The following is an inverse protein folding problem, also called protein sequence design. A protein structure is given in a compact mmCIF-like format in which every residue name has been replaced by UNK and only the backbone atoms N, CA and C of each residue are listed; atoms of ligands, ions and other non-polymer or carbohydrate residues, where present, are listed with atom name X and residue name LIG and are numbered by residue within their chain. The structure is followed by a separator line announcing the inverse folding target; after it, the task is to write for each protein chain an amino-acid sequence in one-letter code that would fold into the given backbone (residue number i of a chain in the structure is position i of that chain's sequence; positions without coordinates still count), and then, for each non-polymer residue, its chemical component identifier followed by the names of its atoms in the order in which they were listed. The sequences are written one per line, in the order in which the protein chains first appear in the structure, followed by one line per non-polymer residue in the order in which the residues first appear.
data_IF_711545096444
#
_entry.id   IF_711545096444
#
_cell.length_a   1.000
_cell.length_b   1.000
_cell.length_c   1.000
_cell.angle_alpha   90.00
_cell.angle_beta   90.00
_cell.angle_gamma   90.00
#
_symmetry.space_group_name_H-M   'P 1'
#
loop_
_entity.id
_entity.type
_entity.pdbx_description
1 polymer ?
#
# COMPACT_ATOMS: atom_id res chain seq x y z
N UNK A 1 22.91 -12.22 -20.96
CA UNK A 1 23.30 -13.14 -19.52
C UNK A 1 22.19 -12.30 -18.21
N UNK A 2 21.68 -13.71 -17.42
CA UNK A 2 20.76 -12.95 -16.04
C UNK A 2 21.66 -11.80 -15.50
N UNK A 3 20.76 -10.88 -14.96
CA UNK A 3 21.15 -9.68 -14.42
C UNK A 3 20.67 -9.92 -13.16
N UNK A 4 22.24 -9.73 -12.41
CA UNK A 4 22.43 -9.97 -11.19
C UNK A 4 22.45 -8.25 -10.43
N UNK A 5 22.51 -8.24 -8.84
CA UNK A 5 22.26 -6.96 -8.03
C UNK A 5 22.81 -7.15 -7.13
N UNK A 6 22.83 -6.52 -6.06
CA UNK A 6 23.48 -6.45 -4.88
C UNK A 6 22.29 -5.43 -4.22
N UNK A 7 21.49 -6.02 -2.72
CA UNK A 7 21.11 -5.08 -2.25
C UNK A 7 21.37 -4.61 -0.92
N UNK A 8 21.03 -3.60 -0.99
CA UNK A 8 21.46 -2.19 0.22
C UNK A 8 20.17 -1.75 1.06
N UNK A 9 20.70 -1.68 2.52
CA UNK A 9 19.13 -1.15 3.26
C UNK A 9 19.40 0.55 3.09
N UNK A 10 18.19 1.30 3.94
CA UNK A 10 18.18 2.61 3.90
C UNK A 10 19.32 3.62 4.22
N UNK A 11 19.95 2.72 4.50
CA UNK A 11 21.31 3.18 5.19
C UNK A 11 22.78 2.91 5.00
N UNK A 12 22.39 2.59 3.54
CA UNK A 12 23.55 2.48 2.22
C UNK A 12 24.66 0.99 2.71
N UNK A 13 24.02 0.48 3.73
CA UNK A 13 24.58 -1.07 4.20
C UNK A 13 24.47 -2.75 3.45
N UNK A 14 25.21 -3.00 2.87
CA UNK A 14 24.88 -4.17 1.65
C UNK A 14 23.90 -5.23 2.92
N UNK A 15 22.86 -5.70 2.05
CA UNK A 15 22.24 -6.60 2.90
C UNK A 15 22.52 -8.25 2.09
N UNK A 16 22.71 -7.75 1.12
CA UNK A 16 23.14 -9.04 0.07
C UNK A 16 23.55 -8.75 -1.34
N UNK A 17 24.70 -9.63 -1.74
CA UNK A 17 25.27 -9.52 -3.01
C UNK A 17 24.95 -10.63 -3.89
N UNK A 18 24.69 -10.60 -5.24
CA UNK A 18 25.30 -11.78 -6.39
C UNK A 18 23.56 -11.96 -6.54
N UNK A 19 22.32 -11.17 -6.12
CA UNK A 19 20.89 -11.36 -6.26
C UNK A 19 20.72 -11.67 -7.59
N UNK A 20 20.05 -12.80 -8.13
CA UNK A 20 19.45 -12.62 -9.30
C UNK A 20 18.12 -11.89 -9.41
N UNK A 21 18.12 -10.51 -10.32
CA UNK A 21 17.16 -9.97 -10.88
C UNK A 21 15.64 -10.53 -10.69
N UNK A 22 15.36 -11.70 -10.95
CA UNK A 22 14.08 -12.25 -10.80
C UNK A 22 13.84 -12.49 -9.59
N UNK A 23 14.69 -12.58 -8.42
CA UNK A 23 14.24 -12.96 -7.06
C UNK A 23 13.46 -11.74 -6.40
N UNK A 24 13.89 -10.18 -6.68
CA UNK A 24 12.86 -9.50 -6.25
C UNK A 24 11.69 -9.18 -7.08
N UNK A 25 11.46 -9.92 -8.30
CA UNK A 25 9.96 -10.17 -9.16
C UNK A 25 8.76 -9.94 -8.43
N UNK A 26 7.87 -8.89 -8.20
CA UNK A 26 6.39 -9.29 -7.65
C UNK A 26 5.77 -10.62 -7.78
N UNK A 27 6.11 -11.49 -8.74
CA UNK A 27 5.36 -12.92 -9.14
C UNK A 27 6.09 -13.59 -8.40
N UNK A 28 7.41 -13.37 -7.73
CA UNK A 28 8.59 -14.54 -7.18
C UNK A 28 8.42 -14.20 -5.64
N UNK A 29 8.76 -12.93 -5.47
CA UNK A 29 9.32 -12.74 -3.86
C UNK A 29 8.42 -12.64 -3.29
N UNK A 30 8.17 -14.03 -1.91
CA UNK A 30 7.46 -13.85 -1.15
C UNK A 30 6.72 -12.89 0.25
N UNK A 31 8.34 -12.26 0.31
CA UNK A 31 7.84 -10.59 0.84
C UNK A 31 6.91 -10.00 0.36
N UNK A 32 7.16 -9.37 -1.31
CA UNK A 32 6.33 -8.50 -1.91
C UNK A 32 4.78 -9.00 -1.91
N UNK A 33 4.53 -10.59 -2.27
CA UNK A 33 3.43 -11.08 -1.85
C UNK A 33 2.58 -11.29 -0.70
N UNK A 34 3.42 -11.27 0.08
CA UNK A 34 2.70 -10.83 1.77
C UNK A 34 2.41 -9.87 2.09
N UNK A 35 3.22 -8.58 1.34
CA UNK A 35 2.92 -7.19 1.38
C UNK A 35 1.54 -7.11 0.73
N UNK A 36 1.14 -7.38 -0.43
CA UNK A 36 0.35 -7.24 -1.04
C UNK A 36 -1.09 -7.93 -0.81
N UNK A 37 -0.83 -9.55 -0.49
CA UNK A 37 -2.22 -9.89 0.30
C UNK A 37 -2.09 -8.91 1.91
N UNK A 38 -1.44 -8.43 2.29
CA UNK A 38 -1.08 -7.90 3.88
C UNK A 38 -2.21 -6.39 3.24
N UNK A 39 -1.91 -5.56 2.31
CA UNK A 39 -2.71 -4.71 2.10
C UNK A 39 -4.04 -4.87 1.66
N UNK A 40 -4.09 -6.00 0.43
CA UNK A 40 -6.00 -6.37 0.57
C UNK A 40 -6.47 -6.65 1.87
N UNK A 41 -5.89 -6.96 2.55
CA UNK A 41 -6.87 -7.96 3.29
C UNK A 41 -7.02 -7.16 4.86
N UNK A 42 -6.37 -5.72 4.85
CA UNK A 42 -5.89 -5.22 6.51
C UNK A 42 -7.00 -4.04 6.30
N UNK A 43 -7.93 -3.97 7.26
CA UNK A 43 -8.40 -2.87 7.60
C UNK A 43 -8.05 -1.76 8.83
N UNK A 44 -8.57 -0.71 9.10
CA UNK A 44 -9.04 -0.08 9.58
C UNK A 44 -10.11 0.43 10.07
N UNK A 45 -10.79 -0.04 11.48
CA UNK A 45 -11.97 0.46 12.49
C UNK A 45 -11.65 1.60 13.28
N UNK A 46 -12.46 2.39 13.33
CA UNK A 46 -12.69 3.98 14.28
C UNK A 46 -13.45 3.27 15.16
N UNK A 47 -13.60 2.92 16.35
CA UNK A 47 -14.76 2.62 17.57
C UNK A 47 -14.52 3.99 17.78
N UNK A 48 -13.97 5.00 18.30
CA UNK A 48 -14.02 5.98 19.07
C UNK A 48 -15.19 6.99 17.99
N UNK A 49 -14.74 6.63 16.63
CA UNK A 49 -15.43 7.46 15.64
C UNK A 49 -17.18 6.75 15.69
N UNK A 50 -17.11 5.41 15.65
CA UNK A 50 -18.43 4.98 16.15
C UNK A 50 -19.54 5.33 16.76
N UNK A 51 -18.84 4.95 18.40
CA UNK A 51 -19.48 5.33 19.48
C UNK A 51 -19.63 6.79 19.40
N UNK A 52 -18.87 7.68 18.66
CA UNK A 52 -19.24 9.46 18.45
C UNK A 52 -19.94 9.87 18.17
N UNK A 53 -20.53 9.00 16.71
CA UNK A 53 -21.69 9.19 15.58
C UNK A 53 -23.15 8.43 15.93
N UNK A 54 -23.09 7.41 17.15
CA UNK A 54 -24.26 6.90 17.76
C UNK A 54 -24.61 7.73 18.72
N UNK A 55 -23.71 8.23 19.88
CA UNK A 55 -23.95 9.43 20.51
C UNK A 55 -25.07 10.87 19.88
N UNK A 56 -24.13 11.02 18.60
CA UNK A 56 -24.26 12.21 18.14
C UNK A 56 -25.76 11.94 17.07
N UNK A 57 -26.15 10.71 17.15
CA UNK A 57 -26.86 10.43 16.04
C UNK A 57 -26.46 10.92 14.19
N UNK A 58 -25.14 11.51 14.21
CA UNK A 58 -24.00 12.12 13.10
C UNK A 58 -23.95 10.86 12.16
N UNK A 59 -24.66 10.44 11.63
CA UNK A 59 -24.79 9.37 10.66
C UNK A 59 -24.04 9.39 9.05
N UNK A 60 -23.56 8.85 8.50
CA UNK A 60 -23.18 9.49 6.98
C UNK A 60 -22.50 9.84 6.49
N UNK A 61 -21.55 10.78 7.37
CA UNK A 61 -20.53 11.32 7.09
C UNK A 61 -20.88 13.57 7.13
N UNK A 62 -19.94 14.06 6.50
CA UNK A 62 -20.12 15.26 6.96
C UNK A 62 -21.10 16.35 6.96
N UNK A 63 -21.68 16.80 8.53
CA UNK A 63 -22.79 17.76 8.32
C UNK A 63 -24.47 16.88 8.45
N UNK A 64 -24.19 15.59 8.28
CA UNK A 64 -25.54 14.69 8.81
C UNK A 64 -25.56 14.36 9.85
N UNK A 65 -27.03 14.25 10.31
CA UNK A 65 -27.88 14.29 11.36
C UNK A 65 -28.83 14.02 11.49
N UNK A 66 -29.45 12.84 12.16
CA UNK A 66 -30.64 12.24 12.38
C UNK A 66 -31.29 12.21 13.72
N UNK A 67 -31.56 13.86 14.06
CA UNK A 67 -32.00 13.75 15.66
C UNK A 67 -33.09 12.64 16.02
N UNK A 68 -32.82 12.61 17.01
CA UNK A 68 -33.95 11.82 18.18
C UNK A 68 -33.19 9.80 17.80
N UNK A 69 -32.09 9.59 17.40
CA UNK A 69 -31.79 8.10 16.54
C UNK A 69 -30.70 8.10 16.99
N UNK A 70 -30.18 8.54 18.24
CA UNK A 70 -29.05 9.03 19.45
C UNK A 70 -29.12 7.64 19.76
N UNK A 71 -28.02 6.26 19.70
CA UNK A 71 -27.68 4.64 20.17
C UNK A 71 -26.58 4.91 21.30
N UNK A 72 -27.11 4.59 22.90
CA UNK A 72 -26.18 4.47 23.62
C UNK A 72 -25.15 2.97 23.69
N UNK A 73 -23.60 3.60 23.08
CA UNK A 73 -22.67 2.63 23.30
C UNK A 73 -21.45 3.13 23.10
N UNK A 74 -20.58 2.21 24.26
CA UNK A 74 -19.17 2.36 24.89
C UNK A 74 -18.18 1.10 23.79
N UNK A 75 -18.36 1.19 22.56
CA UNK A 75 -17.76 0.25 21.86
C UNK A 75 -15.92 0.57 22.24
N UNK A 76 -15.25 1.67 22.82
CA UNK A 76 -14.41 1.66 23.27
C UNK A 76 -13.88 1.47 24.56
N UNK A 77 -14.77 1.25 25.77
CA UNK A 77 -14.39 1.02 26.83
C UNK A 77 -14.63 -1.03 26.70
N UNK A 78 -15.26 -1.24 25.79
CA UNK A 78 -15.12 -2.68 25.15
C UNK A 78 -14.57 -3.53 24.34
N UNK A 79 -13.32 -2.43 23.72
CA UNK A 79 -12.76 -3.13 22.56
C UNK A 79 -11.94 -4.37 22.43
N UNK A 80 -11.32 -4.57 23.56
CA UNK A 80 -11.05 -6.19 24.07
C UNK A 80 -11.97 -7.47 23.16
N UNK A 81 -13.56 -7.39 23.88
CA UNK A 81 -14.19 -8.22 23.69
C UNK A 81 -14.95 -8.26 22.50
N UNK A 82 -15.22 -6.79 22.13
CA UNK A 82 -15.31 -6.49 20.42
C UNK A 82 -14.99 -7.04 19.57
N UNK A 83 -13.18 -7.15 19.72
CA UNK A 83 -12.09 -7.37 18.96
C UNK A 83 -11.86 -8.93 18.70
N UNK A 84 -12.25 -9.68 20.17
CA UNK A 84 -12.38 -10.92 20.06
C UNK A 84 -13.40 -11.82 19.71
N UNK A 85 -15.03 -10.91 19.43
CA UNK A 85 -16.26 -11.79 18.69
C UNK A 85 -15.72 -11.24 17.24
N UNK A 86 -15.48 -10.22 17.26
CA UNK A 86 -15.07 -9.71 15.29
C UNK A 86 -14.12 -10.60 14.53
N UNK A 87 -12.92 -11.01 15.33
CA UNK A 87 -12.24 -12.40 15.22
C UNK A 87 -12.87 -13.51 14.99
N UNK A 88 -14.34 -14.01 15.97
CA UNK A 88 -14.37 -14.95 15.79
C UNK A 88 -15.32 -15.12 14.64
N UNK A 89 -16.17 -14.03 14.01
CA UNK A 89 -17.22 -13.91 13.01
C UNK A 89 -16.36 -13.72 11.84
N UNK A 90 -15.08 -13.39 11.72
CA UNK A 90 -14.43 -13.22 10.37
C UNK A 90 -13.43 -14.25 10.07
N UNK A 91 -12.80 -15.48 11.31
CA UNK A 91 -11.84 -16.25 10.66
C UNK A 91 -12.76 -17.24 10.10
N UNK A 92 -12.59 -18.43 9.36
CA UNK A 92 -12.96 -19.25 8.48
C UNK A 92 -12.61 -20.69 9.14
N UNK A 93 -11.32 -20.65 9.82
CA UNK A 93 -11.31 -22.07 10.26
C UNK A 93 -10.10 -21.67 11.83
N UNK A 94 -10.52 -22.46 13.04
CA UNK A 94 -9.84 -22.06 14.08
C UNK A 94 -8.19 -22.26 13.27
N UNK A 95 -7.50 -20.81 13.39
CA UNK A 95 -6.22 -21.15 14.19
C UNK A 95 -5.58 -20.67 12.59
N UNK A 96 -6.41 -20.25 11.51
CA UNK A 96 -6.02 -19.33 10.26
C UNK A 96 -5.17 -18.13 10.60
N UNK A 97 -5.03 -17.06 9.45
CA UNK A 97 -4.10 -16.12 9.34
C UNK A 97 -5.33 -14.75 9.60
N UNK A 98 -6.49 -14.94 10.33
CA UNK A 98 -7.14 -13.87 10.85
C UNK A 98 -6.52 -13.28 12.33
N UNK A 99 -6.44 -11.41 11.89
CA UNK A 99 -5.80 -11.26 13.18
C UNK A 99 -6.75 -9.79 13.33
N UNK A 100 -7.00 -9.78 14.87
CA UNK A 100 -7.57 -8.41 15.28
C UNK A 100 -7.21 -7.93 15.73
N UNK A 101 -6.04 -6.32 16.40
CA UNK A 101 -5.73 -5.80 16.99
C UNK A 101 -6.12 -4.64 17.65
N UNK A 102 -6.31 -4.57 19.12
CA UNK A 102 -6.80 -3.28 19.90
C UNK A 102 -5.59 -2.35 19.45
N UNK A 103 -6.26 -0.93 19.38
CA UNK A 103 -4.98 -0.15 19.13
C UNK A 103 -5.54 0.88 19.76
N UNK A 104 -4.61 1.91 20.11
CA UNK A 104 -4.81 3.67 20.41
C UNK A 104 -5.84 3.36 22.20
N UNK A 105 -5.49 2.59 22.72
CA UNK A 105 -6.32 2.35 24.35
C UNK A 105 -7.68 1.94 24.15
N UNK A 106 -8.19 0.65 22.86
CA UNK A 106 -9.65 1.02 22.74
C UNK A 106 -10.17 1.55 21.26
N UNK A 107 -9.47 2.61 20.81
CA UNK A 107 -9.96 3.50 19.99
C UNK A 107 -9.97 2.72 18.71
N UNK A 108 -9.17 2.17 18.13
CA UNK A 108 -9.18 1.74 16.99
C UNK A 108 -8.86 0.06 16.71
N UNK A 109 -9.04 -0.49 15.87
CA UNK A 109 -8.80 -1.78 15.56
C UNK A 109 -8.12 -2.17 14.15
N UNK A 110 -7.01 -2.87 14.26
CA UNK A 110 -6.87 -3.52 12.64
C UNK A 110 -6.96 -4.77 12.64
N UNK A 111 -8.17 -5.18 11.64
CA UNK A 111 -8.55 -6.24 10.99
C UNK A 111 -8.06 -6.58 10.43
N UNK A 112 -6.78 -7.80 9.73
CA UNK A 112 -6.48 -8.25 8.72
C UNK A 112 -7.81 -9.68 8.73
N UNK A 113 -8.55 -9.83 7.40
CA UNK A 113 -9.83 -10.76 7.08
C UNK A 113 -8.70 -12.03 6.70
N UNK A 114 -8.75 -13.25 6.89
CA UNK A 114 -7.98 -14.72 6.26
C UNK A 114 -7.82 -14.37 5.43
N UNK A 115 -6.72 -14.53 4.33
CA UNK A 115 -6.63 -14.76 3.34
C UNK A 115 -7.51 -15.54 2.27
N UNK A 116 -8.08 -16.97 2.83
CA UNK A 116 -8.90 -17.55 1.96
C UNK A 116 -10.32 -16.76 1.98
N UNK A 117 -10.72 -15.68 2.24
CA UNK A 117 -11.89 -14.50 2.08
C UNK A 117 -11.37 -14.15 0.90
N UNK A 118 -9.93 -13.74 0.46
CA UNK A 118 -9.52 -12.61 -0.49
C UNK A 118 -9.52 -13.73 -1.41
N UNK A 119 -9.37 -14.51 -1.26
CA UNK A 119 -8.67 -16.29 -2.55
C UNK A 119 -10.08 -16.15 -2.89
N UNK A 120 -11.21 -16.92 -2.50
CA UNK A 120 -12.39 -17.03 -2.82
C UNK A 120 -13.34 -15.66 -3.22
N UNK A 121 -13.02 -14.50 -2.84
CA UNK A 121 -13.72 -13.04 -3.70
C UNK A 121 -12.87 -13.04 -4.49
N UNK A 122 -13.71 -12.49 -5.43
CA UNK A 122 -13.31 -11.73 -7.17
C UNK A 122 -12.18 -10.66 -6.70
N UNK A 123 -12.59 -9.91 -5.81
CA UNK A 123 -11.39 -8.61 -5.22
C UNK A 123 -11.45 -8.52 -3.76
N UNK A 124 -10.69 -7.80 -3.76
CA UNK A 124 -10.10 -7.19 -2.27
C UNK A 124 -11.00 -6.59 -1.18
N UNK A 125 -12.25 -6.35 -1.74
CA UNK A 125 -13.21 -5.47 -1.04
C UNK A 125 -13.89 -6.36 0.20
N UNK A 126 -13.83 -7.85 0.25
CA UNK A 126 -13.80 -8.32 1.16
C UNK A 126 -13.38 -8.18 2.31
N UNK A 127 -12.69 -7.72 2.41
CA UNK A 127 -11.84 -7.16 3.47
C UNK A 127 -12.25 -6.21 4.43
N UNK A 128 -13.09 -5.39 3.73
CA UNK A 128 -14.07 -4.18 4.30
C UNK A 128 -15.17 -4.44 4.49
N UNK A 129 -15.87 -5.60 3.65
CA UNK A 129 -17.37 -5.96 3.89
C UNK A 129 -17.48 -7.00 4.99
N UNK A 130 -16.48 -8.12 4.83
CA UNK A 130 -16.19 -8.77 6.06
C UNK A 130 -16.38 -8.24 7.32
N UNK A 131 -15.17 -7.15 7.76
CA UNK A 131 -14.92 -6.89 8.57
C UNK A 131 -16.43 -5.46 9.36
N UNK A 132 -16.92 -4.71 8.56
CA UNK A 132 -17.84 -4.60 8.66
C UNK A 132 -19.25 -5.08 8.85
N UNK A 133 -19.33 -5.90 8.55
CA UNK A 133 -20.39 -7.11 8.97
C UNK A 133 -19.99 -7.54 9.93
N UNK A 134 -19.11 -8.09 9.99
CA UNK A 134 -19.10 -8.40 11.75
C UNK A 134 -19.01 -8.11 12.92
N UNK A 135 -18.63 -6.53 12.36
CA UNK A 135 -18.82 -5.79 13.43
C UNK A 135 -20.08 -4.96 13.76
N UNK A 136 -20.83 -4.63 12.85
CA UNK A 136 -22.21 -4.62 13.02
C UNK A 136 -22.84 -5.73 13.76
N UNK A 137 -22.73 -7.28 13.67
CA UNK A 137 -22.90 -8.34 14.46
C UNK A 137 -22.29 -7.86 16.02
N UNK A 138 -21.01 -8.20 15.89
CA UNK A 138 -20.52 -7.80 17.36
C UNK A 138 -21.22 -6.71 18.45
N UNK A 139 -21.35 -5.67 17.79
CA UNK A 139 -21.94 -4.53 18.31
C UNK A 139 -23.49 -4.86 18.57
N UNK A 140 -24.05 -5.34 17.72
CA UNK A 140 -25.49 -5.63 18.23
C UNK A 140 -25.84 -6.70 19.21
N UNK A 141 -25.28 -7.44 19.02
CA UNK A 141 -25.05 -8.72 20.32
C UNK A 141 -24.31 -8.18 21.68
N UNK A 142 -23.13 -7.08 21.67
CA UNK A 142 -22.66 -6.56 23.16
C UNK A 142 -23.64 -6.19 23.52
N UNK A 143 -24.41 -5.09 22.83
CA UNK A 143 -25.33 -3.68 23.27
C UNK A 143 -26.62 -4.22 23.43
N UNK A 144 -26.97 -5.76 23.05
CA UNK A 144 -28.45 -6.58 22.85
C UNK A 144 -29.09 -5.69 21.71
N UNK A 145 -28.65 -4.86 20.81
CA UNK A 145 -29.63 -4.04 20.03
C UNK A 145 -30.59 -4.75 18.93
N UNK A 146 -32.07 -4.06 18.97
CA UNK A 146 -33.08 -4.34 18.74
C UNK A 146 -32.97 -3.99 16.80
N UNK A 147 -34.12 -4.65 16.84
CA UNK A 147 -34.25 -4.32 14.84
C UNK A 147 -34.62 -2.79 14.43
N UNK A 148 -35.12 -1.76 15.91
CA UNK A 148 -35.13 -0.13 14.81
C UNK A 148 -33.90 0.66 15.75
N UNK A 149 -32.51 0.17 16.15
CA UNK A 149 -31.56 1.01 16.60
C UNK A 149 -30.21 0.17 15.51
N UNK A 150 -30.46 -0.52 15.46
CA UNK A 150 -29.09 -2.01 14.64
C UNK A 150 -29.08 -1.16 13.32
N UNK A 151 -30.14 -0.49 12.06
CA UNK A 151 -29.54 0.17 11.00
C UNK A 151 -28.84 1.03 11.55
N UNK A 152 -28.87 1.93 12.71
CA UNK A 152 -28.20 3.49 13.06
C UNK A 152 -26.46 2.95 13.29
N UNK A 153 -26.61 2.16 13.90
CA UNK A 153 -25.09 1.55 14.30
C UNK A 153 -24.67 0.71 12.77
N UNK A 154 -25.06 -0.03 11.99
CA UNK A 154 -24.78 -0.05 10.59
C UNK A 154 -24.24 0.96 10.02
N UNK A 155 -25.60 2.36 9.78
CA UNK A 155 -24.80 3.29 9.40
C UNK A 155 -23.55 3.89 9.64
N UNK A 156 -23.17 3.64 11.02
CA UNK A 156 -22.05 4.18 11.78
C UNK A 156 -20.90 3.72 11.63
N UNK A 157 -20.90 2.08 10.97
CA UNK A 157 -20.25 1.61 10.67
C UNK A 157 -20.46 1.50 9.05
N UNK A 158 -20.68 1.39 8.34
CA UNK A 158 -20.76 1.31 6.89
C UNK A 158 -21.09 3.08 6.22
N UNK A 159 -21.56 4.00 7.24
CA UNK A 159 -21.60 4.99 6.18
C UNK A 159 -22.95 5.04 5.45
N UNK A 160 -23.09 5.85 4.60
CA UNK A 160 -24.35 6.16 3.31
C UNK A 160 -24.52 4.57 2.39
N UNK A 161 -23.54 4.11 2.63
CA UNK A 161 -23.51 2.51 1.54
C UNK A 161 -24.98 2.03 1.67
N UNK A 162 -25.53 1.67 0.77
CA UNK A 162 -25.58 1.32 -0.55
C UNK A 162 -26.24 2.25 -1.36
N UNK A 163 -26.39 3.38 -0.64
CA UNK A 163 -27.25 5.01 -1.40
C UNK A 163 -26.11 5.24 -1.89
N UNK A 164 -24.61 5.72 -1.71
CA UNK A 164 -23.56 5.61 -1.74
C UNK A 164 -23.03 4.35 -2.41
N UNK A 165 -21.66 4.43 -3.57
CA UNK A 165 -20.84 3.40 -3.94
C UNK A 165 -20.08 2.56 -3.03
N UNK A 166 -19.59 3.79 -1.76
CA UNK A 166 -18.19 3.47 -1.13
C UNK A 166 -19.31 3.41 0.20
N UNK A 167 -17.98 3.51 1.45
CA UNK A 167 -18.71 3.12 2.43
C UNK A 167 -18.31 4.89 3.16
N UNK A 168 -18.73 5.61 2.26
CA UNK A 168 -18.81 7.48 2.53
C UNK A 168 -19.37 7.68 4.12
N UNK A 169 -18.16 8.47 5.26
CA UNK A 169 -18.81 8.51 6.56
C UNK A 169 -18.90 7.44 7.48
N UNK A 170 -18.50 6.33 6.91
CA UNK A 170 -18.53 5.21 7.58
C UNK A 170 -17.29 4.86 8.73
N UNK A 171 -17.04 4.42 9.43
CA UNK A 171 -15.71 4.06 10.45
C UNK A 171 -14.95 2.97 10.01
N UNK A 172 -15.09 2.31 9.01
CA UNK A 172 -13.76 1.01 8.21
C UNK A 172 -13.05 1.68 7.54
N UNK A 173 -11.98 2.04 6.86
CA UNK A 173 -11.68 2.34 6.38
C UNK A 173 -9.99 1.33 5.73
N UNK A 174 -9.80 1.33 4.42
CA UNK A 174 -8.84 0.32 4.07
C UNK A 174 -7.75 1.46 3.41
N UNK A 175 -6.53 0.97 3.19
CA UNK A 175 -5.48 1.58 2.36
C UNK A 175 -5.90 1.77 0.59
N UNK A 176 -7.00 0.27 0.24
CA UNK A 176 -7.40 0.86 -0.80
C UNK A 176 -8.58 1.69 -1.57
N UNK A 177 -8.75 2.45 -2.11
CA UNK A 177 -9.81 2.80 -2.60
C UNK A 177 -11.17 1.50 -2.96
N UNK A 178 -12.16 1.85 -3.47
CA UNK A 178 -13.31 1.08 -4.11
C UNK A 178 -12.63 0.32 -5.48
N UNK A 179 -12.71 -0.73 -6.31
CA UNK A 179 -12.55 -1.23 -7.21
C UNK A 179 -13.17 -0.14 -8.66
N UNK A 180 -14.55 0.54 -8.00
CA UNK A 180 -15.15 1.57 -9.27
C UNK A 180 -14.85 2.95 -9.41
N UNK A 181 -13.65 3.08 -8.43
CA UNK A 181 -13.08 4.74 -8.37
C UNK A 181 -11.24 4.25 -9.64
N UNK A 182 -10.68 2.82 -9.51
CA UNK A 182 -9.63 2.50 -10.62
C UNK A 182 -10.28 3.39 -11.69
N UNK A 183 -8.92 4.12 -11.89
CA UNK A 183 -9.09 5.11 -13.40
C UNK A 183 -8.93 4.27 -14.60
N UNK A 184 -8.20 2.68 -14.46
CA UNK A 184 -7.78 1.58 -15.62
C UNK A 184 -7.85 0.65 -15.06
N UNK A 185 -7.88 -0.50 -15.54
CA UNK A 185 -7.89 -2.12 -15.12
C UNK A 185 -6.70 -2.71 -14.69
N UNK A 186 -6.89 -3.02 -13.39
CA UNK A 186 -5.33 -3.12 -12.97
C UNK A 186 -4.84 -2.30 -11.79
N UNK A 187 -5.51 -1.03 -11.46
CA UNK A 187 -4.53 0.51 -10.92
C UNK A 187 -5.06 -0.13 -9.53
N UNK A 188 -5.63 -0.71 -8.84
CA UNK A 188 -6.30 -1.27 -7.20
C UNK A 188 -4.72 -0.89 -6.73
N UNK A 189 -4.06 -1.42 -6.48
CA UNK A 189 -2.48 -1.26 -5.77
C UNK A 189 -2.26 0.23 -6.07
N UNK A 190 -2.53 0.96 -7.27
CA UNK A 190 -1.86 2.33 -7.48
C UNK A 190 -2.74 3.35 -7.07
N UNK A 191 -3.84 2.95 -5.98
CA UNK A 191 -4.79 3.83 -5.46
C UNK A 191 -4.78 4.30 -4.00
N UNK A 192 -3.43 4.08 -3.35
CA UNK A 192 -2.64 4.34 -2.32
C UNK A 192 -2.37 5.90 -2.47
N UNK A 193 -3.17 6.50 -1.71
CA UNK A 193 -2.14 8.00 -1.13
C UNK A 193 -1.06 8.27 -0.88
N UNK A 194 0.06 9.32 -1.12
CA UNK A 194 1.32 9.21 -0.77
C UNK A 194 1.50 9.37 0.66
N UNK A 195 0.74 10.28 1.04
CA UNK A 195 0.51 10.09 2.49
C UNK A 195 0.11 9.11 3.52
N UNK A 196 -0.47 8.30 2.89
CA UNK A 196 -0.55 6.57 3.61
C UNK A 196 0.85 6.01 3.78
N UNK A 197 1.32 6.15 2.44
CA UNK A 197 2.88 5.42 2.50
C UNK A 197 3.74 6.19 3.43
N UNK A 198 3.53 7.43 3.32
CA UNK A 198 4.43 8.24 4.17
C UNK A 198 4.17 8.10 5.56
N UNK A 199 3.19 7.79 5.79
CA UNK A 199 2.76 7.20 7.27
C UNK A 199 2.82 5.79 7.53
N UNK A 200 2.92 4.64 7.00
CA UNK A 200 3.25 3.25 7.00
C UNK A 200 4.67 3.40 7.37
N UNK A 201 5.39 3.61 6.46
CA UNK A 201 7.42 4.02 6.63
C UNK A 201 7.45 5.05 7.74
N UNK A 202 6.66 5.32 8.72
CA UNK A 202 7.18 6.11 9.40
C UNK A 202 7.76 7.20 9.56
N UNK A 203 7.45 7.92 8.04
CA UNK A 203 8.25 9.16 7.30
C UNK A 203 9.73 8.44 6.65
N UNK A 204 10.23 7.60 7.47
CA UNK A 204 11.59 7.31 6.68
C UNK A 204 11.18 7.27 4.97
N UNK A 205 12.66 8.26 4.01
CA UNK A 205 11.71 8.33 3.04
C UNK A 205 12.45 7.88 1.97
N UNK A 206 13.85 6.89 1.98
CA UNK A 206 13.63 5.53 1.19
C UNK A 206 12.80 4.28 1.51
N UNK A 207 12.87 3.96 2.74
CA UNK A 207 11.11 2.87 2.79
C UNK A 207 10.01 3.45 2.12
N UNK A 208 9.67 4.75 2.19
CA UNK A 208 8.37 5.36 1.79
C UNK A 208 8.73 5.29 -0.26
N UNK A 209 9.96 5.24 -0.55
CA UNK A 209 9.76 5.30 -2.14
C UNK A 209 9.97 3.67 -2.30
N UNK A 210 10.62 2.89 -1.15
CA UNK A 210 10.63 1.08 -1.71
C UNK A 210 9.21 0.64 -1.47
N UNK A 211 8.45 1.29 -0.46
CA UNK A 211 6.98 0.56 -0.22
C UNK A 211 6.20 1.33 -1.72
N UNK A 212 6.46 2.56 -1.75
CA UNK A 212 5.49 3.05 -3.06
C UNK A 212 6.02 2.35 -4.47
N UNK A 213 6.94 2.24 -4.73
CA UNK A 213 7.38 1.32 -5.84
C UNK A 213 7.23 -0.11 -6.02
N UNK A 214 7.57 -0.73 -5.04
CA UNK A 214 6.67 -2.46 -4.58
C UNK A 214 5.43 -1.70 -5.45
N UNK A 215 4.41 -1.45 -4.59
CA UNK A 215 3.20 -1.44 -4.64
C UNK A 215 2.63 -0.92 -6.45
N UNK A 216 3.44 0.40 -6.53
CA UNK A 216 3.62 0.63 -8.22
C UNK A 216 3.95 -0.23 -8.85
N UNK A 217 4.81 -1.18 -9.05
CA UNK A 217 5.46 -1.86 -9.84
C UNK A 217 4.20 -3.40 -9.67
N UNK A 218 3.59 -3.93 -8.90
CA UNK A 218 3.13 -4.46 -8.39
C UNK A 218 1.58 -4.00 -9.52
N UNK A 219 1.07 -3.53 -9.35
CA UNK A 219 0.07 -2.25 -10.29
C UNK A 219 0.23 -2.48 -11.60
N UNK A 220 1.53 -2.16 -12.25
CA UNK A 220 1.93 -2.34 -13.46
C UNK A 220 2.10 -3.81 -13.82
N UNK A 221 2.28 -4.47 -13.06
CA UNK A 221 2.32 -6.23 -13.59
C UNK A 221 0.75 -6.97 -13.59
N UNK A 222 0.19 -6.49 -12.57
CA UNK A 222 -1.53 -6.52 -12.58
C UNK A 222 -2.32 -5.94 -14.23
N UNK A 223 -1.67 -5.18 -14.46
CA UNK A 223 -2.11 -3.90 -15.40
C UNK A 223 -1.58 -4.94 -17.39
N UNK A 224 -0.59 -5.59 -16.73
CA UNK A 224 -0.02 -6.52 -18.07
C UNK A 224 1.49 -5.81 -18.58
N UNK A 225 0.93 -4.54 -18.27
CA UNK A 225 2.35 -3.91 -18.67
C UNK A 225 4.10 -4.52 -18.14
N UNK A 226 4.13 -5.45 -17.90
CA UNK A 226 5.22 -5.88 -17.07
C UNK A 226 5.69 -7.33 -18.28
N UNK A 227 5.01 -7.93 -19.39
CA UNK A 227 4.85 -8.24 -19.80
C UNK A 227 6.20 -8.67 -21.20
N UNK A 228 6.62 -9.92 -21.18
CA UNK A 228 7.88 -9.97 -22.50
C UNK A 228 8.74 -8.91 -22.43
N UNK A 229 9.36 -8.45 -22.96
CA UNK A 229 10.56 -7.47 -22.98
C UNK A 229 10.50 -6.26 -21.74
N UNK A 230 9.42 -6.16 -21.35
CA UNK A 230 8.60 -4.82 -20.41
C UNK A 230 9.40 -5.81 -19.18
N UNK A 231 8.77 -6.88 -18.71
CA UNK A 231 9.50 -7.21 -17.91
C UNK A 231 10.54 -6.92 -16.57
N UNK A 232 12.02 -7.32 -17.75
CA UNK A 232 13.10 -7.00 -17.12
C UNK A 232 13.25 -5.02 -17.52
N UNK A 233 12.37 -4.40 -18.06
CA UNK A 233 12.45 -3.40 -18.00
C UNK A 233 12.16 -2.50 -16.40
N UNK A 234 10.91 -3.49 -16.32
CA UNK A 234 10.30 -3.17 -14.31
C UNK A 234 11.09 -3.82 -13.96
N UNK A 235 11.62 -4.56 -13.84
CA UNK A 235 12.27 -5.29 -12.66
C UNK A 235 13.64 -4.36 -12.47
N UNK A 236 14.08 -3.91 -13.23
CA UNK A 236 15.80 -3.27 -13.26
C UNK A 236 14.91 -1.83 -12.33
N UNK A 237 14.17 -0.91 -13.33
CA UNK A 237 13.14 -0.40 -12.66
C UNK A 237 12.84 -0.53 -10.76
N UNK A 238 12.37 -1.23 -10.81
CA UNK A 238 11.95 -1.68 -9.35
C UNK A 238 13.91 -2.08 -8.59
N UNK A 239 14.51 -2.32 -9.33
CA UNK A 239 15.56 -2.93 -8.42
C UNK A 239 16.33 -1.46 -8.23
N UNK A 240 16.10 -0.93 -9.41
CA UNK A 240 17.57 0.64 -9.00
C UNK A 240 16.40 1.57 -8.31
N UNK A 241 15.48 1.88 -8.57
CA UNK A 241 14.95 2.96 -8.37
C UNK A 241 13.92 2.42 -6.74
N UNK A 242 13.57 1.38 -6.89
CA UNK A 242 12.62 1.03 -4.83
C UNK A 242 13.49 0.10 -4.18
N UNK A 243 14.37 -0.13 -4.45
CA UNK A 243 15.43 -1.41 -3.78
C UNK A 243 16.94 -0.88 -3.57
N UNK A 244 17.05 0.26 -4.38
CA UNK A 244 18.41 0.84 -3.86
C UNK A 244 19.75 -0.02 -4.67
N UNK A 245 19.62 -0.97 -6.00
CA UNK A 245 20.29 -1.76 -6.15
C UNK A 245 21.30 -1.09 -6.55
N UNK A 246 22.82 -1.70 -6.14
CA UNK A 246 24.36 -1.39 -6.59
C UNK A 246 24.49 -0.29 -5.30
N UNK A 247 23.93 -0.10 -4.40
CA UNK A 247 23.64 1.51 -3.59
C UNK A 247 23.53 2.82 -4.15
N UNK A 248 22.64 3.05 -5.61
CA UNK A 248 22.89 3.74 -6.29
C UNK A 248 22.25 4.65 -5.43
N UNK A 249 21.13 4.39 -5.47
CA UNK A 249 19.90 5.48 -5.11
C UNK A 249 20.80 6.74 -3.84
N UNK A 250 21.30 5.68 -2.66
CA UNK A 250 22.14 6.03 -1.18
C UNK A 250 23.50 6.82 -1.72
N UNK A 251 23.89 6.26 -2.23
CA UNK A 251 25.23 6.93 -3.04
C UNK A 251 25.13 8.25 -3.46
N UNK A 252 24.05 8.17 -4.70
CA UNK A 252 23.86 10.10 -5.64
C UNK A 252 23.27 11.01 -4.47
N UNK A 253 22.21 9.93 -3.46
CA UNK A 253 21.96 11.33 -2.25
C UNK A 253 23.08 11.32 -1.55
N UNK A 254 23.94 10.78 -0.75
CA UNK A 254 25.12 10.79 0.16
C UNK A 254 26.38 11.88 -0.90
N UNK A 255 26.70 11.98 -1.90
CA UNK A 255 27.50 12.82 -2.46
C UNK A 255 27.18 14.10 -3.37
N UNK A 256 25.81 14.26 -3.22
CA UNK A 256 24.52 15.37 -3.42
C UNK A 256 24.67 16.28 -2.09
N UNK A 257 24.13 15.64 -1.34
CA UNK A 257 23.65 15.62 -0.06
C UNK A 257 23.82 17.31 0.53
N UNK A 258 25.44 17.73 0.50
CA UNK A 258 26.04 18.79 1.25
C UNK A 258 25.86 20.23 0.18
N UNK A 259 26.04 19.89 -0.73
CA UNK A 259 26.04 21.37 -1.68
C UNK A 259 25.59 21.04 -3.29
N UNK A 260 25.13 19.60 -3.69
CA UNK A 260 24.47 19.26 -4.86
C UNK A 260 22.96 20.14 -5.48
N UNK A 261 22.84 20.18 -6.37
CA UNK A 261 21.51 20.03 -6.99
C UNK A 261 20.93 19.04 -7.94
N UNK A 262 19.92 19.20 -8.32
CA UNK A 262 19.20 18.53 -9.47
C UNK A 262 20.44 18.24 -10.86
N UNK A 263 20.74 19.13 -10.91
CA UNK A 263 22.10 19.25 -11.72
C UNK A 263 23.20 18.67 -12.00
N UNK A 264 23.71 18.95 -10.88
CA UNK A 264 25.01 17.40 -9.93
C UNK A 264 24.48 16.43 -9.80
N UNK A 265 22.92 15.82 -9.64
CA UNK A 265 22.60 14.90 -9.60
C UNK A 265 22.53 13.81 -10.95
N UNK A 266 21.57 15.00 -12.05
CA UNK A 266 21.85 14.17 -13.51
C UNK A 266 23.56 14.33 -14.04
N UNK A 267 24.37 15.20 -13.46
CA UNK A 267 25.41 14.63 -14.20
C UNK A 267 26.13 13.62 -13.95
N UNK A 268 26.36 13.05 -12.30
CA UNK A 268 26.52 11.85 -11.57
C UNK A 268 25.85 11.05 -11.85
N UNK A 269 24.69 11.00 -12.45
CA UNK A 269 23.74 9.74 -13.11
C UNK A 269 24.81 9.14 -14.21
N UNK A 270 24.97 10.17 -15.07
CA UNK A 270 25.20 10.36 -16.57
C UNK A 270 26.89 9.82 -16.46
N UNK A 271 27.98 10.26 -15.50
CA UNK A 271 29.10 9.97 -14.93
C UNK A 271 29.20 8.39 -14.61
N UNK A 272 28.27 8.39 -14.13
CA UNK A 272 27.96 6.23 -13.54
C UNK A 272 27.57 5.72 -14.77
N UNK A 273 26.45 5.67 -15.56
CA UNK A 273 26.34 5.11 -16.42
C UNK A 273 27.62 5.00 -17.85
N UNK A 274 28.13 5.83 -17.80
CA UNK A 274 29.29 5.74 -18.83
C UNK A 274 30.75 4.84 -18.20
N UNK A 275 30.59 4.69 -17.33
CA UNK A 275 31.67 4.17 -16.27
C UNK A 275 31.17 2.87 -16.41
N UNK A 276 30.05 2.42 -15.95
CA UNK A 276 29.49 1.30 -15.61
C UNK A 276 28.97 0.49 -17.00
N UNK A 277 29.47 1.23 -18.30
CA UNK A 277 29.16 1.04 -19.92
C UNK A 277 27.93 0.87 -20.42
N UNK A 278 26.55 1.53 -19.80
CA UNK A 278 25.52 1.46 -20.20
C UNK A 278 24.76 2.14 -21.31
N UNK A 279 25.98 3.70 -21.19
CA UNK A 279 25.92 4.25 -22.24
C UNK A 279 27.40 4.30 -22.81
N UNK A 280 27.21 4.74 -24.30
CA UNK A 280 28.18 5.37 -25.07
C UNK A 280 28.08 6.43 -26.02
N UNK A 281 29.19 6.98 -26.43
CA UNK A 281 28.77 8.09 -27.18
C UNK A 281 28.60 7.97 -28.73
N UNK A 282 27.61 8.17 -29.08
CA UNK A 282 26.76 7.74 -30.98
C UNK A 282 27.73 8.67 -31.53
N UNK A 283 27.81 9.59 -31.49
CA UNK A 283 28.31 11.14 -32.38
C UNK A 283 28.58 12.41 -31.55
N UNK A 284 29.48 12.72 -32.19
CA UNK A 284 29.45 14.26 -31.86
C UNK A 284 29.51 15.78 -32.84
N UNK A 285 28.67 15.99 -32.19
CA UNK A 285 28.27 17.34 -33.02
C UNK A 285 29.25 18.79 -33.23
N UNK A 286 28.75 19.30 -34.29
CA UNK A 286 29.75 20.47 -34.36
C UNK A 286 30.27 21.32 -33.63
N UNK A 287 29.32 21.51 -32.51
CA UNK A 287 29.98 22.13 -31.01
C UNK A 287 30.65 21.93 -29.87
N UNK A 288 30.87 20.43 -30.13
CA UNK A 288 31.49 19.30 -29.75
C UNK A 288 30.60 18.91 -28.46
N UNK A 289 29.62 18.78 -28.66
CA UNK A 289 28.33 17.81 -27.90
C UNK A 289 28.34 16.69 -28.19
N UNK A 290 28.69 16.12 -27.13
CA UNK A 290 28.61 14.19 -26.78
C UNK A 290 26.90 13.85 -27.49
N UNK A 291 26.93 13.41 -28.34
CA UNK A 291 25.15 12.64 -28.73
C UNK A 291 25.27 11.11 -27.61
N UNK A 292 24.87 10.78 -26.78
CA UNK A 292 24.63 9.51 -26.45
C UNK A 292 23.73 8.30 -26.74
N UNK A 293 24.42 7.18 -27.09
CA UNK A 293 23.34 5.89 -27.48
C UNK A 293 23.28 5.02 -25.85
N UNK A 294 22.16 4.34 -25.54
CA UNK A 294 22.32 3.27 -24.70
C UNK A 294 22.90 2.02 -25.05
N UNK A 295 23.69 1.34 -24.37
CA UNK A 295 23.97 -0.25 -24.88
C UNK A 295 23.00 -1.10 -24.31
N UNK A 296 22.09 -0.46 -23.12
CA UNK A 296 21.55 -1.26 -22.62
C UNK A 296 20.00 -0.64 -22.16
N UNK A 297 19.02 -0.70 -22.98
CA UNK A 297 18.21 0.84 -22.94
C UNK A 297 17.02 0.62 -21.51
N UNK A 298 17.13 -0.79 -21.07
CA UNK A 298 16.58 -1.46 -19.93
C UNK A 298 17.11 -0.47 -18.52
N UNK A 299 18.13 -1.34 -18.90
CA UNK A 299 19.59 -0.89 -17.72
C UNK A 299 19.65 1.08 -17.44
N UNK A 300 19.70 1.85 -19.06
CA UNK A 300 19.97 2.90 -19.09
C UNK A 300 18.70 3.63 -18.18
N UNK A 301 17.29 3.00 -18.67
CA UNK A 301 16.41 3.46 -18.00
C UNK A 301 15.85 3.58 -16.18
N UNK A 302 16.32 2.02 -15.73
CA UNK A 302 16.86 2.02 -14.15
C UNK A 302 17.33 3.04 -13.69
N UNK A 303 18.67 3.35 -14.51
CA UNK A 303 19.99 4.25 -13.94
C UNK A 303 18.95 5.77 -13.87
N UNK A 304 18.67 6.01 -14.77
CA UNK A 304 17.75 7.53 -15.00
C UNK A 304 16.65 7.63 -14.11
N UNK A 305 15.60 6.24 -13.66
CA UNK A 305 14.70 6.27 -12.22
C UNK A 305 15.26 6.54 -11.20
N UNK A 306 16.67 5.64 -10.88
CA UNK A 306 17.39 5.79 -9.67
C UNK A 306 17.84 7.68 -9.37
N UNK A 307 18.64 7.69 -10.31
CA UNK A 307 18.99 9.55 -10.01
C UNK A 307 18.55 10.61 -9.95
#
# INVERSE_FOLDING_TARGET
MADTIDLYDDRGKKLKGDVDLQAISPLKNSAILGMVNTVKRTVAVNLAGIEKACKNSSYGGQSRNIPGREVDIDPTAKADKIAARVKELIQVEKGDDTEVAVLGGGKFLRVAAPTRRIEAGAEYVAGMTCTAAALTEALREEYNLGMYDTPYVKNAIWGTYPQTMDMKGGNVLSVLGIPQNDEGLGFALRNIMANHLAMLSQRNAMNCAAISSILEHCGVFEMGQAMGLFERYQLLALAYQGLNANNMVYDMVKNNGKTGTIGTVVQETVGRAIDDGVISVDKTMPSGYKVYKANDVCLWNAYCAAG
#
